data_IF_978189251752
#
_entry.id   IF_978189251752
#
_cell.length_a   1.000
_cell.length_b   1.000
_cell.length_c   1.000
_cell.angle_alpha   90.00
_cell.angle_beta   90.00
_cell.angle_gamma   90.00
#
_symmetry.space_group_name_H-M   'P 1'
#
loop_
_entity.id
_entity.type
_entity.pdbx_description
1 polymer ?
#
# COMPACT_ATOMS: atom_id res chain seq x y z
N UNK A 1 -25.26 -1.50 27.03
CA UNK A 1 -26.14 -2.34 26.61
C UNK A 1 -25.88 -1.91 24.76
N UNK A 2 -25.25 -3.38 24.37
CA UNK A 2 -24.70 -3.29 23.23
C UNK A 2 -25.80 -3.82 22.16
N UNK A 3 -26.41 -3.06 21.34
CA UNK A 3 -27.21 -3.03 20.57
C UNK A 3 -26.77 -4.32 19.63
N UNK A 4 -26.94 -5.42 19.33
CA UNK A 4 -26.54 -6.27 18.44
C UNK A 4 -27.13 -5.88 17.48
N UNK A 5 -26.44 -5.41 15.80
CA UNK A 5 -26.68 -4.96 14.81
C UNK A 5 -27.43 -6.14 13.55
N UNK A 6 -28.02 -6.06 12.78
CA UNK A 6 -28.26 -6.75 12.15
C UNK A 6 -27.62 -7.40 11.74
N UNK A 7 -28.17 -9.18 11.51
CA UNK A 7 -26.61 -9.77 10.85
C UNK A 7 -25.88 -9.85 9.23
N UNK A 8 -27.42 -8.62 8.56
CA UNK A 8 -27.53 -8.20 7.26
C UNK A 8 -26.15 -7.13 7.15
N UNK A 9 -26.43 -6.36 8.40
CA UNK A 9 -25.13 -5.08 8.17
C UNK A 9 -23.73 -6.00 8.65
N UNK A 10 -24.10 -6.73 9.20
CA UNK A 10 -22.42 -7.27 9.83
C UNK A 10 -21.56 -7.96 8.21
N UNK A 11 -22.67 -8.61 7.51
CA UNK A 11 -22.50 -9.35 6.70
C UNK A 11 -22.05 -8.19 5.06
N UNK A 12 -22.35 -7.52 5.04
CA UNK A 12 -22.12 -6.21 3.89
C UNK A 12 -21.35 -5.32 4.82
N UNK A 13 -20.85 -5.13 6.07
CA UNK A 13 -19.17 -4.30 6.30
C UNK A 13 -18.57 -5.11 6.10
N UNK A 14 -18.30 -6.51 6.26
CA UNK A 14 -17.16 -7.60 6.19
C UNK A 14 -16.83 -7.39 4.40
N UNK A 15 -18.34 -7.62 3.35
CA UNK A 15 -17.98 -7.52 2.40
C UNK A 15 -17.20 -6.00 1.77
N UNK A 16 -17.52 -5.39 2.56
CA UNK A 16 -17.18 -3.61 1.79
C UNK A 16 -15.44 -3.47 2.16
N UNK A 17 -15.65 -4.33 3.51
CA UNK A 17 -13.33 -4.39 3.97
C UNK A 17 -12.91 -4.95 3.71
N UNK A 18 -13.64 -6.53 2.72
CA UNK A 18 -12.76 -7.38 1.76
C UNK A 18 -12.42 -6.81 0.24
N UNK A 19 -13.61 -5.92 -0.08
CA UNK A 19 -13.57 -5.50 -1.41
C UNK A 19 -12.68 -4.02 -1.20
N UNK A 20 -12.75 -3.44 -0.23
CA UNK A 20 -11.56 -2.82 0.30
C UNK A 20 -10.10 -2.94 -0.31
N UNK A 21 -9.62 -3.89 0.85
CA UNK A 21 -8.69 -4.77 0.64
C UNK A 21 -7.91 -5.36 -0.77
N UNK A 22 -8.95 -6.14 -0.77
CA UNK A 22 -8.86 -6.59 -2.21
C UNK A 22 -8.22 -5.35 -3.55
N UNK A 23 -8.62 -3.80 -3.23
CA UNK A 23 -8.53 -3.05 -4.24
C UNK A 23 -7.04 -2.67 -4.04
N UNK A 24 -6.81 -2.37 -2.40
CA UNK A 24 -5.85 -1.79 -2.14
C UNK A 24 -4.56 -2.94 -2.50
N UNK A 25 -4.11 -3.83 -2.29
CA UNK A 25 -2.98 -4.53 -2.84
C UNK A 25 -2.88 -4.93 -4.31
N UNK A 26 -4.24 -5.09 -4.98
CA UNK A 26 -4.71 -4.80 -6.75
C UNK A 26 -3.97 -4.20 -7.27
N UNK A 27 -3.79 -2.23 -6.49
CA UNK A 27 -2.86 -1.60 -7.11
C UNK A 27 -1.43 -1.65 -7.04
N UNK A 28 -1.22 -2.22 -5.79
CA UNK A 28 0.23 -2.49 -5.84
C UNK A 28 0.66 -4.03 -6.39
N UNK A 29 0.10 -4.61 -6.96
CA UNK A 29 0.54 -6.36 -7.44
C UNK A 29 0.20 -6.10 -8.99
N UNK A 30 -0.07 -4.55 -9.55
CA UNK A 30 -0.40 -3.87 -10.57
C UNK A 30 1.08 -3.70 -10.92
N UNK A 31 1.95 -3.28 -10.66
CA UNK A 31 3.11 -2.92 -10.88
C UNK A 31 4.53 -3.79 -10.21
N UNK A 32 4.21 -3.85 -9.35
CA UNK A 32 5.30 -4.05 -7.88
C UNK A 32 6.20 -5.12 -8.31
N UNK A 33 5.98 -6.65 -9.10
CA UNK A 33 6.88 -7.54 -9.24
C UNK A 33 7.03 -7.47 -10.94
N UNK A 34 6.64 -6.36 -11.60
CA UNK A 34 6.72 -6.82 -13.38
C UNK A 34 7.63 -5.24 -13.94
N UNK A 35 7.59 -3.87 -12.33
CA UNK A 35 8.25 -3.04 -12.70
C UNK A 35 10.14 -3.65 -13.22
N UNK A 36 10.64 -4.21 -12.30
CA UNK A 36 11.68 -4.26 -12.64
C UNK A 36 12.02 -5.16 -13.80
N UNK A 37 11.52 -5.82 -14.92
CA UNK A 37 11.02 -6.38 -16.18
C UNK A 37 10.89 -5.33 -16.96
N UNK A 38 9.80 -3.90 -16.51
CA UNK A 38 10.26 -3.04 -17.52
C UNK A 38 11.62 -2.05 -17.71
N UNK A 39 12.13 -1.73 -16.37
CA UNK A 39 12.77 -0.78 -16.11
C UNK A 39 14.72 -1.87 -16.95
N UNK A 40 14.24 -3.01 -17.06
CA UNK A 40 15.40 -3.71 -17.22
C UNK A 40 15.48 -3.95 -19.37
N UNK A 41 14.13 -3.87 -19.68
CA UNK A 41 13.82 -4.03 -21.09
C UNK A 41 13.92 -2.61 -21.47
N UNK A 42 13.88 -1.72 -20.72
CA UNK A 42 13.58 -0.20 -21.04
C UNK A 42 15.40 0.15 -21.22
N UNK A 43 16.45 -0.60 -21.00
CA UNK A 43 18.05 -0.21 -20.24
C UNK A 43 17.98 0.88 -19.38
N UNK A 44 17.44 0.48 -18.28
CA UNK A 44 17.57 1.26 -16.77
C UNK A 44 17.36 0.44 -16.07
N UNK A 45 18.18 -1.39 -16.33
CA UNK A 45 18.51 -1.91 -15.53
C UNK A 45 18.97 -2.02 -14.07
N UNK A 46 20.32 -0.98 -14.13
CA UNK A 46 20.99 -0.49 -13.25
C UNK A 46 20.14 0.57 -11.81
N UNK A 47 19.28 1.10 -12.41
CA UNK A 47 18.16 2.21 -11.44
C UNK A 47 17.19 1.45 -10.84
N UNK A 48 17.26 -0.26 -11.10
CA UNK A 48 15.92 -1.08 -10.33
C UNK A 48 15.98 -0.79 -8.60
N UNK A 49 17.10 -0.57 -8.62
CA UNK A 49 17.46 -1.08 -7.05
C UNK A 49 16.96 0.34 -6.30
N UNK A 50 17.10 1.52 -7.02
CA UNK A 50 16.41 2.58 -7.03
C UNK A 50 14.97 2.90 -6.38
N UNK A 51 14.65 2.82 -7.57
CA UNK A 51 12.89 2.44 -7.36
C UNK A 51 12.27 1.62 -6.29
N UNK A 52 12.76 0.57 -6.07
CA UNK A 52 12.56 -0.34 -4.96
C UNK A 52 12.88 0.18 -3.75
N UNK A 53 13.97 0.65 -3.36
CA UNK A 53 14.66 1.58 -2.01
C UNK A 53 13.70 2.60 -1.95
N UNK A 54 12.96 3.42 -2.67
CA UNK A 54 12.23 4.85 -2.29
C UNK A 54 10.94 4.16 -1.78
N UNK A 55 10.24 3.22 -2.18
CA UNK A 55 9.08 2.36 -1.55
C UNK A 55 9.72 2.69 0.01
N UNK A 56 10.56 1.34 0.36
CA UNK A 56 11.67 1.35 2.01
C UNK A 56 11.43 2.54 2.35
N UNK A 57 12.26 3.84 1.57
CA UNK A 57 12.28 5.02 2.60
C UNK A 57 11.16 5.78 2.68
N UNK A 58 10.56 6.01 1.66
CA UNK A 58 8.62 6.46 2.51
C UNK A 58 7.80 5.36 3.08
N UNK A 59 8.18 4.51 3.72
CA UNK A 59 7.21 4.00 4.20
C UNK A 59 7.91 4.17 5.83
N UNK A 60 8.91 4.58 6.16
CA UNK A 60 9.63 4.96 7.55
C UNK A 60 8.84 6.34 7.90
N UNK A 61 8.85 7.38 7.46
CA UNK A 61 8.28 8.61 7.20
C UNK A 61 6.16 8.70 7.21
N UNK A 62 6.35 8.51 5.75
CA UNK A 62 4.65 8.99 5.52
C UNK A 62 3.49 8.30 6.04
N UNK A 63 3.41 6.90 6.70
CA UNK A 63 2.22 6.54 7.51
C UNK A 63 2.43 7.17 9.12
N UNK A 64 3.32 7.72 9.38
CA UNK A 64 3.53 8.18 10.48
C UNK A 64 2.59 9.68 10.66
N UNK A 65 3.49 10.13 9.38
CA UNK A 65 2.59 11.84 9.07
C UNK A 65 1.57 11.64 8.67
N UNK A 66 0.75 10.34 7.90
CA UNK A 66 -0.89 10.39 7.52
C UNK A 66 -1.69 10.14 8.87
N UNK A 67 -0.73 9.07 10.13
CA UNK A 67 -2.00 8.86 10.98
C UNK A 67 -1.90 9.91 11.45
N UNK A 68 -1.29 10.81 11.93
CA UNK A 68 -0.96 12.13 12.39
C UNK A 68 -2.49 13.14 11.87
N UNK A 69 -2.50 13.03 10.85
CA UNK A 69 -3.24 13.78 10.10
C UNK A 69 -4.71 13.21 10.10
N UNK A 70 -5.33 11.64 10.18
CA UNK A 70 -6.02 11.02 10.29
C UNK A 70 -6.44 11.42 11.81
N UNK A 71 -5.62 11.17 12.73
CA UNK A 71 -6.19 11.34 13.97
C UNK A 71 -6.45 12.67 14.54
N UNK A 72 -6.37 14.12 13.92
CA UNK A 72 -6.58 15.47 14.20
C UNK A 72 -7.77 15.90 13.15
N UNK A 73 -7.05 15.83 12.12
CA UNK A 73 -7.77 16.86 11.11
C UNK A 73 -8.97 15.98 10.24
N UNK A 74 -8.69 15.26 9.22
CA UNK A 74 -9.25 14.34 8.26
C UNK A 74 -9.25 12.87 8.59
N UNK A 75 -11.33 12.69 8.49
CA UNK A 75 -11.19 10.90 8.84
C UNK A 75 -10.58 10.15 7.54
N UNK A 76 -10.19 9.05 8.40
CA UNK A 76 -9.50 8.38 7.61
C UNK A 76 -9.51 7.65 6.43
N UNK A 77 -11.04 7.55 6.25
CA UNK A 77 -11.63 6.85 5.28
C UNK A 77 -11.41 7.95 3.81
N UNK A 78 -11.96 9.33 4.02
CA UNK A 78 -11.27 10.81 3.11
C UNK A 78 -10.24 10.68 3.14
N UNK A 79 -9.25 10.76 3.87
CA UNK A 79 -7.82 10.40 3.76
C UNK A 79 -6.97 9.41 3.15
N UNK A 80 -7.88 8.32 3.11
CA UNK A 80 -7.39 7.21 1.91
C UNK A 80 -8.27 7.41 0.79
N UNK A 81 -8.90 7.80 0.79
CA UNK A 81 -9.64 8.65 -0.69
C UNK A 81 -8.66 9.64 -1.40
N UNK A 82 -8.49 10.43 -0.31
CA UNK A 82 -7.05 11.78 -1.21
C UNK A 82 -6.23 11.21 -1.61
N UNK A 83 -5.38 10.08 -0.47
CA UNK A 83 -3.75 9.73 -0.80
C UNK A 83 -4.25 8.72 -2.33
N UNK A 84 -4.98 8.56 -2.47
CA UNK A 84 -4.98 6.99 -3.71
C UNK A 84 -5.75 8.00 -4.74
N UNK A 85 -5.99 9.04 -4.73
CA UNK A 85 -6.36 10.20 -5.78
C UNK A 85 -4.95 10.76 -6.31
N UNK A 86 -4.05 11.39 -5.14
CA UNK A 86 -2.78 12.00 -5.76
C UNK A 86 -1.70 10.76 -5.90
N UNK A 87 -1.95 9.62 -5.36
CA UNK A 87 -1.01 8.37 -5.46
C UNK A 87 -1.09 8.24 -6.87
N UNK A 88 -2.65 8.19 -7.80
CA UNK A 88 -3.15 7.73 -9.24
C UNK A 88 -2.83 8.92 -9.64
N UNK A 89 -2.55 9.68 -9.63
CA UNK A 89 -2.74 11.16 -10.47
C UNK A 89 -1.16 11.24 -10.96
N UNK A 90 -0.11 10.70 -10.39
CA UNK A 90 1.30 10.63 -10.29
C UNK A 90 1.64 9.43 -11.04
N UNK A 91 1.07 8.17 -10.59
CA UNK A 91 1.21 7.15 -11.45
C UNK A 91 0.72 6.56 -12.66
N UNK A 92 -0.44 7.68 -12.89
CA UNK A 92 -1.04 7.73 -14.57
C UNK A 92 0.18 8.58 -14.81
N UNK A 93 0.33 9.76 -14.57
CA UNK A 93 1.65 10.17 -15.11
C UNK A 93 2.71 9.79 -15.86
N UNK A 94 3.17 8.77 -14.48
CA UNK A 94 4.29 7.83 -14.82
C UNK A 94 4.12 7.02 -16.00
N UNK A 95 3.07 6.54 -16.06
CA UNK A 95 2.53 5.76 -16.99
C UNK A 95 2.48 6.18 -18.28
N UNK A 96 1.83 7.47 -18.65
CA UNK A 96 2.00 7.93 -19.62
C UNK A 96 3.56 8.58 -20.25
N UNK A 97 3.69 8.83 -19.15
CA UNK A 97 5.30 9.30 -19.68
C UNK A 97 6.34 8.32 -20.20
N UNK A 98 5.82 7.21 -19.69
CA UNK A 98 6.97 5.94 -19.74
C UNK A 98 6.26 5.29 -21.43
N UNK A 99 5.01 5.51 -22.05
CA UNK A 99 5.17 5.14 -23.14
C UNK A 99 6.01 6.46 -23.86
N UNK A 100 5.90 7.36 -23.79
CA UNK A 100 7.32 8.03 -24.80
C UNK A 100 8.53 8.07 -25.20
N UNK A 101 8.35 7.83 -26.55
CA UNK A 101 9.94 7.30 -26.94
C UNK A 101 11.16 8.04 -26.78
N UNK A 102 11.85 7.12 -25.61
CA UNK A 102 12.68 8.24 -25.42
C UNK A 102 12.83 8.49 -23.85
N UNK A 103 11.76 8.39 -23.31
CA UNK A 103 11.56 8.63 -22.10
C UNK A 103 13.12 8.57 -20.93
N UNK A 104 13.20 9.94 -20.11
CA UNK A 104 14.02 10.16 -19.10
C UNK A 104 14.01 9.19 -17.79
N UNK A 105 14.64 8.76 -17.05
CA UNK A 105 14.62 8.09 -16.17
C UNK A 105 14.55 9.30 -14.34
N UNK A 106 14.78 10.22 -15.08
CA UNK A 106 15.16 11.61 -14.28
C UNK A 106 13.67 12.44 -14.07
N UNK A 107 12.57 11.91 -15.20
CA UNK A 107 10.88 12.53 -14.99
C UNK A 107 10.61 11.24 -14.41
N UNK A 108 10.87 10.21 -14.99
CA UNK A 108 9.85 8.86 -13.96
C UNK A 108 10.21 8.81 -12.69
N UNK A 109 11.59 8.74 -12.72
CA UNK A 109 11.87 8.13 -11.28
C UNK A 109 11.17 9.28 -9.65
N UNK A 110 10.68 10.08 -10.29
CA UNK A 110 10.26 11.66 -9.30
C UNK A 110 8.60 11.38 -9.52
N UNK A 111 7.81 11.33 -10.41
CA UNK A 111 6.87 10.92 -10.62
C UNK A 111 6.50 9.63 -9.85
N UNK A 112 6.74 8.51 -10.32
CA UNK A 112 7.12 6.99 -9.55
C UNK A 112 7.68 7.59 -8.17
N UNK A 113 8.16 8.37 -7.71
CA UNK A 113 8.08 8.52 -5.77
C UNK A 113 7.05 9.04 -5.18
N UNK A 114 6.56 10.04 -6.03
CA UNK A 114 5.42 11.43 -5.92
C UNK A 114 4.39 10.03 -5.69
N UNK A 115 3.87 9.57 -6.85
CA UNK A 115 2.83 8.44 -6.03
C UNK A 115 3.26 7.53 -4.96
N UNK A 116 4.12 6.67 -4.81
CA UNK A 116 4.37 5.74 -4.00
C UNK A 116 4.28 6.77 -2.58
N UNK A 117 5.30 8.06 -2.51
CA UNK A 117 5.04 8.72 -1.42
C UNK A 117 3.71 8.37 -1.07
N UNK A 118 2.63 8.67 -1.69
CA UNK A 118 0.93 9.01 -1.33
C UNK A 118 0.72 7.12 -0.81
N UNK A 119 0.71 6.62 -1.78
CA UNK A 119 0.12 5.26 -1.93
C UNK A 119 0.93 4.68 -0.50
N UNK A 120 2.07 4.25 -0.13
CA UNK A 120 2.61 3.70 1.18
C UNK A 120 1.73 4.05 2.18
N UNK A 121 1.37 5.06 2.81
CA UNK A 121 0.90 5.61 4.02
C UNK A 121 -0.76 4.76 3.73
N UNK A 122 -1.30 4.53 2.82
CA UNK A 122 -2.75 3.86 2.75
C UNK A 122 -2.79 2.89 3.03
N UNK A 123 -1.76 2.03 2.87
CA UNK A 123 -1.52 0.42 3.91
C UNK A 123 -2.12 0.65 5.16
N UNK A 124 -1.39 1.42 5.67
CA UNK A 124 -1.74 1.69 7.14
C UNK A 124 -2.78 2.05 7.46
N UNK A 125 -3.63 3.34 6.68
CA UNK A 125 -4.63 3.88 6.70
C UNK A 125 -6.04 2.72 6.55
N UNK A 126 -5.91 1.93 5.76
CA UNK A 126 -6.96 0.81 5.27
C UNK A 126 -7.03 -0.07 6.46
N UNK A 127 -6.13 -0.29 6.54
CA UNK A 127 -6.16 -0.52 8.26
C UNK A 127 -6.73 -0.55 9.36
N UNK A 128 -6.64 0.84 9.39
CA UNK A 128 -6.70 1.75 10.88
C UNK A 128 -8.70 2.12 10.37
N UNK A 129 -8.90 1.77 9.10
CA UNK A 129 -10.10 1.78 8.45
C UNK A 129 -10.99 0.89 8.93
N UNK A 130 -10.72 0.02 8.44
CA UNK A 130 -11.32 -1.66 8.73
C UNK A 130 -11.53 -1.71 10.55
N UNK A 131 -10.10 -1.78 11.16
CA UNK A 131 -10.05 -2.29 12.93
C UNK A 131 -11.28 -0.84 13.26
N UNK A 132 -11.49 0.39 13.02
CA UNK A 132 -12.73 1.25 13.46
C UNK A 132 -13.75 0.58 12.98
N UNK A 133 -13.76 0.15 11.67
CA UNK A 133 -15.47 0.54 11.29
C UNK A 133 -15.49 -0.96 11.73
N UNK A 134 -15.02 -2.34 12.53
CA UNK A 134 -15.13 -3.75 13.11
C UNK A 134 -15.12 -3.51 14.52
N UNK A 135 -14.58 -2.50 15.14
CA UNK A 135 -14.83 -2.32 16.54
C UNK A 135 -16.24 -1.21 16.81
N UNK A 136 -16.49 -0.21 15.99
CA UNK A 136 -17.93 0.10 15.86
C UNK A 136 -19.30 -0.65 15.76
N UNK A 137 -18.56 -1.93 15.06
CA UNK A 137 -19.73 -2.76 14.56
C UNK A 137 -19.61 -3.57 15.50
N UNK A 138 -18.91 -3.37 16.50
CA UNK A 138 -18.58 -4.62 17.94
C UNK A 138 -18.51 -5.87 17.92
N UNK A 139 -17.35 -5.84 16.73
CA UNK A 139 -16.90 -7.40 16.22
C UNK A 139 -15.11 -7.67 16.92
N UNK A 140 -15.25 -8.95 16.63
CA UNK A 140 -13.23 -8.95 17.36
C UNK A 140 -12.55 -8.90 16.73
N UNK A 141 -11.82 -7.56 16.10
CA UNK A 141 -10.79 -7.27 15.24
C UNK A 141 -9.66 -8.86 14.76
N UNK A 142 -9.20 -9.54 15.96
CA UNK A 142 -8.45 -10.47 15.98
C UNK A 142 -8.83 -11.47 15.34
N UNK A 143 -10.22 -11.84 14.78
CA UNK A 143 -10.75 -13.21 14.66
C UNK A 143 -11.65 -12.68 12.81
N UNK A 144 -11.88 -11.24 13.51
CA UNK A 144 -12.87 -10.85 11.98
C UNK A 144 -12.21 -10.08 10.82
N UNK A 145 -10.71 -9.51 11.44
CA UNK A 145 -9.65 -8.98 9.98
C UNK A 145 -9.28 -9.76 9.46
N UNK A 146 -8.50 -11.01 9.84
CA UNK A 146 -7.73 -11.51 9.32
C UNK A 146 -8.11 -12.10 7.89
N UNK A 147 -9.52 -12.73 8.02
CA UNK A 147 -10.01 -13.60 6.43
C UNK A 147 -10.69 -12.32 5.83
N UNK A 148 -10.75 -10.53 5.92
CA UNK A 148 -10.90 -9.62 5.40
C UNK A 148 -9.27 -9.37 4.60
N UNK A 149 -8.33 -9.80 5.45
CA UNK A 149 -6.59 -8.82 4.90
C UNK A 149 -6.61 -10.24 4.16
N UNK A 150 -7.23 -11.55 3.77
CA UNK A 150 -6.68 -12.49 2.93
C UNK A 150 -6.93 -11.98 1.50
N UNK A 151 -8.04 -11.00 1.30
CA UNK A 151 -8.37 -11.07 -0.18
C UNK A 151 -7.37 -9.41 -0.59
N UNK A 152 -6.74 -9.45 0.40
CA UNK A 152 -5.74 -8.27 -0.08
C UNK A 152 -4.54 -9.32 -1.17
N UNK A 153 -3.90 -9.91 -0.68
CA UNK A 153 -3.40 -11.10 -1.21
C UNK A 153 -3.66 -11.58 -2.41
N UNK A 154 -5.17 -11.88 -2.51
CA UNK A 154 -6.00 -12.04 -3.35
C UNK A 154 -6.11 -10.95 -4.59
N UNK A 155 -6.30 -10.58 -4.26
CA UNK A 155 -6.22 -8.83 -5.08
C UNK A 155 -4.74 -8.57 -5.50
N UNK A 156 -4.34 -8.48 -4.81
CA UNK A 156 -2.22 -8.58 -5.51
C UNK A 156 -1.77 -10.00 -6.52
N UNK A 157 -2.12 -11.07 -6.54
CA UNK A 157 -1.96 -12.37 -7.35
C UNK A 157 -3.06 -12.01 -8.35
N UNK A 158 -4.18 -11.71 -8.07
CA UNK A 158 -4.99 -11.18 -9.79
C UNK A 158 -4.66 -10.23 -10.52
N UNK A 159 -4.39 -9.00 -9.98
CA UNK A 159 -3.59 -8.10 -10.84
C UNK A 159 -2.16 -8.40 -11.21
N UNK A 160 -1.44 -9.12 -10.48
CA UNK A 160 -0.32 -9.70 -11.18
C UNK A 160 -0.20 -10.43 -12.40
N UNK A 161 -1.52 -11.32 -12.23
CA UNK A 161 -1.32 -12.61 -13.46
C UNK A 161 -2.34 -11.51 -14.70
N UNK A 162 -2.96 -10.26 -14.29
CA UNK A 162 -4.05 -9.77 -15.59
C UNK A 162 -2.45 -8.92 -16.28
N UNK A 163 -1.59 -8.24 -15.55
CA UNK A 163 -0.78 -7.70 -15.95
C UNK A 163 0.06 -7.86 -17.10
N UNK A 164 0.41 -9.61 -16.60
CA UNK A 164 1.24 -11.12 -17.19
C UNK A 164 0.29 -11.50 -18.39
N UNK A 165 -0.42 -11.36 -18.27
CA UNK A 165 -2.22 -11.89 -19.21
C UNK A 165 -1.98 -10.70 -20.36
N UNK A 166 -2.28 -9.53 -19.70
CA UNK A 166 -2.60 -8.39 -20.86
C UNK A 166 -0.82 -8.01 -21.83
N UNK A 167 0.18 -8.77 -21.03
CA UNK A 167 0.88 -8.17 -21.56
C UNK A 167 2.21 -7.15 -21.35
N UNK A 168 1.67 -6.51 -20.57
CA UNK A 168 1.93 -5.09 -19.78
C UNK A 168 3.49 -5.39 -18.80
N UNK A 169 3.40 -6.64 -18.56
CA UNK A 169 4.86 -6.67 -17.91
C UNK A 169 6.24 -5.70 -18.45
N UNK A 170 6.61 -5.73 -19.89
CA UNK A 170 7.84 -4.76 -19.95
C UNK A 170 7.76 -3.73 -20.41
N UNK A 171 5.85 -2.94 -20.07
CA UNK A 171 5.55 -2.22 -20.68
C UNK A 171 5.33 -0.86 -19.40
N UNK A 172 5.02 0.72 -19.78
CA UNK A 172 4.73 1.53 -18.83
C UNK A 172 3.30 1.29 -18.78
N UNK A 173 2.51 0.69 -18.98
CA UNK A 173 0.71 0.21 -19.26
C UNK A 173 0.64 -0.15 -17.43
N UNK A 174 1.15 -0.72 -17.06
CA UNK A 174 1.05 -1.75 -16.02
C UNK A 174 1.31 -0.36 -14.67
N UNK A 175 1.60 0.89 -15.01
CA UNK A 175 1.75 1.80 -14.13
C UNK A 175 -0.12 2.61 -14.36
N UNK A 176 -0.58 2.15 -15.85
CA UNK A 176 -1.51 2.99 -15.97
C UNK A 176 -2.34 1.89 -15.21
N UNK A 177 -2.39 0.94 -15.08
CA UNK A 177 -3.71 0.07 -14.78
C UNK A 177 -3.42 0.31 -13.36
N UNK A 178 -2.10 0.71 -12.54
CA UNK A 178 -2.29 0.73 -11.23
C UNK A 178 -2.88 2.06 -10.49
N UNK A 179 -2.89 3.06 -11.66
CA UNK A 179 -3.23 4.14 -11.09
C UNK A 179 -4.71 4.30 -11.30
N UNK A 180 -5.12 3.11 -12.56
CA UNK A 180 -6.33 3.43 -12.64
C UNK A 180 -7.61 2.42 -11.36
N UNK A 181 -7.07 1.31 -10.91
CA UNK A 181 -7.25 0.92 -10.00
C UNK A 181 -7.74 1.66 -8.13
N UNK A 182 -6.63 3.25 -8.42
CA UNK A 182 -6.22 3.61 -7.61
C UNK A 182 -7.16 4.17 -7.06
N UNK A 183 -7.86 4.80 -8.61
CA UNK A 183 -8.72 5.99 -8.64
C UNK A 183 -10.09 5.19 -8.21
N UNK A 184 -10.32 3.92 -8.96
CA UNK A 184 -11.60 3.50 -7.79
C UNK A 184 -11.84 2.90 -6.76
N UNK A 185 -10.20 2.60 -6.28
CA UNK A 185 -10.67 2.39 -4.54
C UNK A 185 -10.66 4.09 -4.18
N UNK A 186 -10.41 5.15 -4.94
CA UNK A 186 -10.13 6.28 -3.99
C UNK A 186 -12.05 6.57 -3.78
N UNK A 187 -12.39 6.46 -5.13
CA UNK A 187 -14.47 6.76 -5.47
C UNK A 187 -14.95 5.67 -4.37
N UNK A 188 -14.29 4.39 -3.89
CA UNK A 188 -14.54 3.46 -3.08
C UNK A 188 -14.40 3.99 -1.79
N UNK A 189 -13.51 4.17 -1.53
CA UNK A 189 -13.33 4.77 0.00
C UNK A 189 -14.18 5.99 0.61
N UNK A 190 -14.72 6.51 -0.24
CA UNK A 190 -15.88 7.60 0.28
C UNK A 190 -17.21 7.11 0.93
N UNK A 191 -17.40 5.63 -0.21
CA UNK A 191 -18.74 4.68 0.41
C UNK A 191 -18.10 4.53 2.02
N UNK A 192 -16.85 3.77 2.21
CA UNK A 192 -16.74 3.61 3.56
C UNK A 192 -17.59 3.97 4.79
N UNK A 193 -17.38 3.61 6.15
CA UNK A 193 -18.02 3.96 7.16
C UNK A 193 -17.29 4.96 7.78
N UNK A 194 -18.18 5.80 8.26
CA UNK A 194 -16.89 7.30 8.71
C UNK A 194 -16.61 7.07 10.19
N UNK A 195 -15.04 6.89 10.19
CA UNK A 195 -13.99 6.74 11.15
C UNK A 195 -14.31 8.21 11.70
N UNK A 196 -14.80 8.30 13.01
CA UNK A 196 -14.42 9.77 13.80
C UNK A 196 -13.30 10.12 13.99
N UNK A 197 -12.73 11.51 13.79
CA UNK A 197 -11.63 12.25 14.14
C UNK A 197 -11.71 12.51 15.68
N UNK A 198 -10.38 11.69 16.31
CA UNK A 198 -10.61 11.22 17.85
C UNK A 198 -10.32 13.09 18.44
N UNK A 199 -11.33 13.68 18.64
CA UNK A 199 -11.75 15.10 19.25
C UNK A 199 -10.07 15.07 20.78
N UNK A 200 -9.25 15.92 20.41
CA UNK A 200 -8.02 15.79 21.22
C UNK A 200 -8.37 16.29 23.04
N UNK A 201 -9.52 16.36 23.13
CA UNK A 201 -10.44 16.53 24.75
C UNK A 201 -10.61 14.95 25.21
N UNK A 202 -10.15 13.92 24.86
CA UNK A 202 -10.63 12.44 25.52
C UNK A 202 -9.46 11.98 25.85
N UNK A 203 -8.15 12.39 25.64
CA UNK A 203 -7.01 12.16 26.17
C UNK A 203 -6.28 12.89 26.96
N UNK A 204 -6.26 12.81 28.53
CA UNK A 204 -5.82 13.47 29.61
C UNK A 204 -4.62 14.38 28.79
N UNK A 205 -4.90 15.88 29.39
CA UNK A 205 -4.50 17.29 29.07
C UNK A 205 -3.13 17.69 28.37
N UNK A 206 -1.78 16.92 27.81
CA UNK A 206 -0.76 17.00 27.34
C UNK A 206 -0.67 16.30 26.10
N UNK A 207 -0.42 17.28 25.55
CA UNK A 207 -0.36 17.24 24.10
C UNK A 207 0.81 16.00 23.85
N UNK A 208 0.50 15.27 22.94
CA UNK A 208 1.43 14.21 22.66
C UNK A 208 3.03 14.70 22.10
N UNK A 209 3.66 14.55 22.89
CA UNK A 209 5.24 15.18 21.66
C UNK A 209 5.37 14.50 20.76
N UNK A 210 6.07 15.30 19.59
CA UNK A 210 6.54 14.98 18.56
C UNK A 210 7.09 13.49 18.47
N UNK A 211 8.01 12.80 19.41
CA UNK A 211 8.18 11.36 19.66
C UNK A 211 6.90 10.53 19.65
N UNK A 212 5.99 10.55 20.12
CA UNK A 212 4.70 10.24 20.60
C UNK A 212 3.63 9.96 19.02
N UNK A 213 3.53 11.14 18.50
CA UNK A 213 3.18 11.50 17.44
C UNK A 213 3.43 10.70 16.04
N UNK A 214 4.67 10.50 16.47
CA UNK A 214 5.74 10.26 15.32
C UNK A 214 5.39 8.13 15.32
N UNK A 215 4.99 7.70 16.41
CA UNK A 215 5.38 5.86 17.22
C UNK A 215 6.43 6.10 17.17
N UNK A 216 7.58 6.86 17.63
CA UNK A 216 8.93 6.65 18.00
C UNK A 216 9.10 5.69 19.09
N UNK A 217 8.34 5.94 20.19
CA UNK A 217 8.21 4.80 21.51
C UNK A 217 7.80 3.52 21.13
N UNK A 218 8.11 3.64 20.24
CA UNK A 218 7.75 1.95 19.30
C UNK A 218 9.49 1.59 19.95
N UNK A 219 10.26 2.36 19.72
CA UNK A 219 11.88 1.68 19.55
C UNK A 219 11.80 1.61 21.18
N UNK A 220 11.19 1.48 22.19
CA UNK A 220 11.43 1.27 23.54
C UNK A 220 10.81 -0.38 23.52
N UNK A 221 9.99 -1.02 22.52
CA UNK A 221 10.16 -2.25 22.35
C UNK A 221 11.57 -3.28 22.13
N UNK A 222 12.61 -2.89 21.52
CA UNK A 222 14.08 -3.01 21.26
C UNK A 222 15.10 -3.62 22.46
N UNK A 223 14.03 -2.85 23.85
CA UNK A 223 15.35 -3.11 25.19
C UNK A 223 14.00 -4.56 25.58
N UNK A 224 13.27 -4.99 24.77
CA UNK A 224 12.76 -6.29 25.08
C UNK A 224 13.79 -7.71 24.17
N UNK A 225 14.24 -8.72 24.69
CA UNK A 225 14.68 -9.49 23.91
C UNK A 225 13.71 -9.98 22.87
N UNK A 226 12.45 -10.41 23.11
CA UNK A 226 11.78 -11.17 22.30
C UNK A 226 11.14 -9.97 21.18
N UNK A 227 11.22 -9.42 21.78
CA UNK A 227 10.58 -7.58 20.59
C UNK A 227 11.91 -7.68 19.64
N UNK A 228 13.01 -7.13 20.10
CA UNK A 228 14.22 -7.37 19.38
C UNK A 228 14.25 -8.38 18.23
N UNK A 229 14.00 -9.51 18.52
CA UNK A 229 14.23 -10.73 17.96
C UNK A 229 13.22 -10.38 16.79
N UNK A 230 12.34 -10.23 17.08
CA UNK A 230 11.26 -9.71 16.51
C UNK A 230 11.34 -9.32 15.34
N UNK A 231 11.40 -8.13 15.75
CA UNK A 231 11.99 -6.72 14.27
C UNK A 231 13.02 -6.93 13.86
N UNK A 232 14.22 -7.66 14.18
CA UNK A 232 15.00 -7.82 13.52
C UNK A 232 14.88 -9.51 12.21
N UNK A 233 14.11 -10.42 12.71
CA UNK A 233 13.39 -11.37 12.07
C UNK A 233 12.71 -10.76 10.93
N UNK A 234 11.54 -9.90 11.22
CA UNK A 234 10.83 -8.97 10.32
C UNK A 234 11.54 -8.43 9.35
N UNK A 235 12.98 -7.20 9.62
CA UNK A 235 13.25 -6.53 9.11
C UNK A 235 14.09 -7.39 7.97
N UNK A 236 14.38 -8.85 7.73
CA UNK A 236 15.37 -9.22 7.28
C UNK A 236 14.20 -10.34 6.18
N UNK A 237 13.54 -10.67 6.71
CA UNK A 237 12.12 -11.11 5.59
C UNK A 237 11.77 -9.84 5.00
N UNK A 238 11.81 -8.83 5.14
CA UNK A 238 11.44 -8.15 4.29
C UNK A 238 12.29 -7.28 3.42
N UNK A 239 13.65 -7.22 3.68
CA UNK A 239 14.58 -7.33 2.90
C UNK A 239 14.46 -8.37 1.77
N UNK A 240 14.44 -9.80 2.10
CA UNK A 240 14.15 -11.13 1.48
C UNK A 240 13.14 -10.93 0.25
N UNK A 241 12.17 -10.56 0.84
CA UNK A 241 11.05 -10.35 0.02
C UNK A 241 10.57 -9.07 -1.60
N UNK A 242 11.19 -7.90 -0.61
CA UNK A 242 11.82 -7.05 -1.32
C UNK A 242 13.09 -7.39 -2.92
N UNK A 243 13.78 -7.67 -2.58
CA UNK A 243 14.88 -8.33 -3.30
C UNK A 243 14.08 -9.41 -4.22
N UNK A 244 13.57 -10.08 -3.68
CA UNK A 244 12.67 -11.31 -4.84
C UNK A 244 11.34 -10.35 -5.26
N UNK A 245 10.57 -9.46 -5.21
CA UNK A 245 9.72 -8.72 -5.91
C UNK A 245 10.35 -8.00 -7.03
N UNK A 246 11.90 -7.27 -6.37
CA UNK A 246 12.25 -6.33 -7.63
C UNK A 246 13.21 -7.21 -8.86
N UNK A 247 13.84 -8.41 -7.98
CA UNK A 247 14.47 -8.93 -9.16
C UNK A 247 14.39 -10.26 -9.84
N UNK A 248 13.25 -11.15 -9.13
CA UNK A 248 13.12 -12.54 -9.33
C UNK A 248 12.49 -12.23 -11.17
N UNK A 249 11.64 -11.38 -11.18
CA UNK A 249 10.90 -11.50 -12.79
C UNK A 249 12.00 -11.36 -13.69
N UNK A 250 12.53 -9.88 -13.66
CA UNK A 250 14.06 -9.85 -14.55
C UNK A 250 14.65 -11.05 -14.68
N UNK A 251 15.45 -11.79 -13.68
CA UNK A 251 16.33 -13.01 -13.66
C UNK A 251 15.52 -14.03 -14.00
N UNK A 252 14.48 -14.56 -13.99
CA UNK A 252 13.82 -15.34 -14.74
C UNK A 252 13.32 -15.07 -16.18
N UNK A 253 13.13 -13.90 -16.37
CA UNK A 253 13.09 -13.63 -18.24
C UNK A 253 14.30 -13.32 -18.81
N UNK A 254 15.38 -13.58 -17.84
CA UNK A 254 16.76 -13.05 -19.09
C UNK A 254 16.96 -14.82 -19.05
N UNK A 255 16.66 -15.53 -18.40
CA UNK A 255 16.73 -17.03 -19.16
C UNK A 255 16.00 -17.44 -20.16
N UNK A 256 14.81 -16.43 -20.44
CA UNK A 256 13.76 -16.93 -21.17
C UNK A 256 14.35 -16.87 -22.82
N UNK A 257 15.26 -15.71 -22.80
CA UNK A 257 16.18 -15.25 -23.99
C UNK A 257 17.26 -16.06 -24.50
N UNK A 258 17.28 -16.94 -23.91
CA UNK A 258 18.50 -17.94 -24.34
C UNK A 258 18.12 -19.36 -25.20
N UNK A 259 18.40 -19.85 -26.26
CA UNK A 259 17.69 -20.32 -27.74
C UNK A 259 17.79 -21.95 -26.77
N UNK A 260 18.25 -21.82 -25.97
CA UNK A 260 18.47 -23.57 -25.24
C UNK A 260 18.09 -23.67 -24.25
N UNK A 261 16.71 -22.69 -23.76
CA UNK A 261 15.75 -22.97 -22.69
C UNK A 261 14.64 -22.73 -23.04
#
# INVERSE_FOLDING_TARGET
AYKLRPFTYIMNLKIRLTVMNFLEFAVWGAYLTSMGTFLFKAGYGSHIGFFYSIQGIVSLFMPGIMGIIADRWVQAQRLLSACHLFAAAFMIAAGLYGMTDGFSIGILFPLYSLSVAFYMPTLALSNSVAFNALNQAGMDTVKDFPPIRVFGTVGFIFTMWAVDFLGFQPTSQQFLLSGSLSVVLAVYSLTLPQVPVRSASSASGEKPTLVQALGLDAFRLFKRYDMAVFFIFSMLLGVSLQITNGFANPYITSFQSIPEY
#
